data_IF_405407545935
#
_entry.id   IF_405407545935
#
_cell.length_a   1.000
_cell.length_b   1.000
_cell.length_c   1.000
_cell.angle_alpha   90.00
_cell.angle_beta   90.00
_cell.angle_gamma   90.00
#
_symmetry.space_group_name_H-M   'P 1'
#
loop_
_entity.id
_entity.type
_entity.pdbx_description
1 polymer ?
#
# COMPACT_ATOMS: atom_id res chain seq x y z
N UNK A 1 -39.20 -63.21 28.99
CA UNK A 1 -39.06 -62.22 29.21
C UNK A 1 -38.01 -61.46 29.07
N UNK A 2 -38.09 -60.15 28.15
CA UNK A 2 -37.74 -59.25 27.21
C UNK A 2 -37.52 -57.66 28.02
N UNK A 3 -36.59 -57.60 28.58
CA UNK A 3 -35.93 -55.80 28.77
C UNK A 3 -36.03 -55.11 27.58
N UNK A 4 -36.81 -54.38 27.30
CA UNK A 4 -36.65 -53.69 26.83
C UNK A 4 -35.74 -51.98 27.38
N UNK A 5 -34.63 -51.75 26.60
CA UNK A 5 -33.94 -50.84 27.32
C UNK A 5 -34.57 -49.28 26.75
N UNK A 6 -34.77 -48.24 27.34
CA UNK A 6 -35.29 -46.88 26.89
C UNK A 6 -33.61 -46.25 26.96
N UNK A 7 -33.68 -45.69 25.77
CA UNK A 7 -32.62 -44.73 25.66
C UNK A 7 -33.26 -43.48 25.83
N UNK A 8 -33.06 -42.32 26.81
CA UNK A 8 -32.55 -41.38 26.45
C UNK A 8 -31.99 -40.20 25.56
N UNK A 9 -32.27 -40.05 25.00
CA UNK A 9 -31.45 -38.77 23.82
C UNK A 9 -31.78 -37.74 24.84
N UNK A 10 -31.16 -36.72 24.91
CA UNK A 10 -31.09 -35.54 25.67
C UNK A 10 -31.29 -34.41 24.51
N UNK A 11 -31.98 -33.80 24.26
CA UNK A 11 -32.35 -32.78 23.23
C UNK A 11 -31.13 -31.53 23.93
N UNK A 12 -29.96 -31.31 23.26
CA UNK A 12 -29.33 -30.41 23.62
C UNK A 12 -30.46 -28.80 22.60
N UNK A 13 -30.52 -28.41 23.43
CA UNK A 13 -31.49 -27.23 22.97
C UNK A 13 -30.32 -26.01 22.38
N UNK A 14 -29.99 -25.95 21.21
CA UNK A 14 -29.09 -25.39 20.94
C UNK A 14 -29.90 -23.76 20.67
N UNK A 15 -29.54 -22.52 21.84
CA UNK A 15 -30.05 -21.03 21.88
C UNK A 15 -29.23 -20.84 20.75
N UNK A 16 -29.87 -20.82 19.30
CA UNK A 16 -29.20 -19.69 18.53
C UNK A 16 -29.37 -18.12 19.04
N UNK A 17 -28.37 -17.43 19.99
CA UNK A 17 -28.31 -16.08 20.14
C UNK A 17 -28.52 -15.63 18.46
N UNK A 18 -29.57 -15.02 18.02
CA UNK A 18 -29.53 -14.23 16.67
C UNK A 18 -29.20 -12.79 17.44
N UNK A 19 -27.81 -12.11 17.65
CA UNK A 19 -27.06 -11.23 17.20
C UNK A 19 -28.09 -10.33 16.03
N UNK A 20 -29.19 -9.62 16.21
CA UNK A 20 -30.01 -8.39 15.69
C UNK A 20 -29.02 -7.30 15.92
N UNK A 21 -27.88 -7.53 14.97
CA UNK A 21 -27.30 -5.75 14.38
C UNK A 21 -28.23 -5.61 14.32
N UNK A 22 -28.80 -4.26 14.54
CA UNK A 22 -29.35 -2.97 13.75
C UNK A 22 -29.14 -2.63 12.90
N UNK A 23 -28.98 -3.01 11.54
CA UNK A 23 -28.68 -2.02 10.13
C UNK A 23 -28.88 -0.80 10.72
N UNK A 24 -28.61 -0.26 10.69
CA UNK A 24 -28.62 1.89 10.81
C UNK A 24 -28.98 2.04 9.11
N UNK A 25 -30.02 2.58 9.41
CA UNK A 25 -30.45 2.58 7.49
C UNK A 25 -31.00 4.77 7.39
N UNK A 26 -30.09 4.79 6.92
CA UNK A 26 -29.75 6.15 6.63
C UNK A 26 -30.49 6.64 5.60
N UNK A 27 -31.08 7.78 5.90
CA UNK A 27 -31.99 8.77 4.74
C UNK A 27 -30.59 9.26 3.43
N UNK A 28 -31.19 8.55 2.34
CA UNK A 28 -30.59 9.50 1.26
C UNK A 28 -31.06 11.45 0.90
N UNK A 29 -30.35 11.49 1.94
CA UNK A 29 -30.27 13.13 2.44
C UNK A 29 -29.13 14.01 2.74
N UNK A 30 -28.32 15.17 2.66
CA UNK A 30 -27.29 15.62 2.66
C UNK A 30 -26.79 15.31 4.11
N UNK A 31 -27.71 15.08 5.26
CA UNK A 31 -27.25 15.04 6.40
C UNK A 31 -27.12 13.42 6.50
N UNK A 32 -28.19 12.58 5.69
CA UNK A 32 -28.21 10.86 6.83
C UNK A 32 -26.82 10.51 5.67
N UNK A 33 -26.52 11.26 4.25
CA UNK A 33 -25.36 10.89 3.50
C UNK A 33 -23.61 11.05 4.58
N UNK A 34 -23.95 12.36 4.95
CA UNK A 34 -22.87 12.46 6.02
C UNK A 34 -22.88 11.75 7.32
N UNK A 35 -23.56 11.26 7.92
CA UNK A 35 -24.11 10.25 8.93
C UNK A 35 -23.37 8.81 8.89
N UNK A 36 -23.77 8.65 7.71
CA UNK A 36 -23.43 7.48 6.98
C UNK A 36 -22.10 7.18 6.51
N UNK A 37 -21.66 7.63 6.01
CA UNK A 37 -20.03 8.38 5.94
C UNK A 37 -19.43 8.19 7.35
N UNK A 38 -20.03 9.07 7.87
CA UNK A 38 -19.08 9.28 9.57
C UNK A 38 -18.42 7.94 10.34
N UNK A 39 -19.91 6.84 10.18
CA UNK A 39 -20.28 6.18 10.88
C UNK A 39 -19.16 4.82 10.19
N UNK A 40 -19.45 4.69 8.73
CA UNK A 40 -18.49 3.71 8.35
C UNK A 40 -17.19 4.19 8.26
N UNK A 41 -16.37 5.09 8.85
CA UNK A 41 -15.35 5.47 8.75
C UNK A 41 -14.71 5.14 10.04
N UNK A 42 -15.81 5.82 11.05
CA UNK A 42 -15.52 5.79 12.37
C UNK A 42 -15.69 3.81 13.20
N UNK A 43 -15.98 2.90 12.17
CA UNK A 43 -16.44 1.65 13.27
C UNK A 43 -15.54 1.36 11.79
N UNK A 44 -14.89 1.10 10.98
CA UNK A 44 -13.92 0.03 10.26
C UNK A 44 -12.93 1.08 9.88
N UNK A 45 -12.26 2.20 9.85
CA UNK A 45 -11.07 2.78 9.33
C UNK A 45 -9.94 2.57 10.60
N UNK A 46 -8.68 1.89 10.09
CA UNK A 46 -7.80 1.28 10.53
C UNK A 46 -6.66 1.72 11.79
N UNK A 47 -6.81 3.11 11.32
CA UNK A 47 -5.71 3.99 11.56
C UNK A 47 -5.73 5.41 12.79
N UNK A 48 -6.83 5.41 13.47
CA UNK A 48 -7.59 6.18 14.10
C UNK A 48 -6.12 6.48 15.25
N UNK A 49 -6.05 5.31 15.84
CA UNK A 49 -5.10 5.32 17.15
C UNK A 49 -3.42 6.12 16.75
N UNK A 50 -3.19 5.40 15.77
CA UNK A 50 -1.71 6.02 15.03
C UNK A 50 -2.13 7.15 14.66
N UNK A 51 -2.83 7.78 13.77
CA UNK A 51 -2.94 9.50 13.59
C UNK A 51 -3.38 10.44 14.87
N UNK A 52 -3.69 9.36 15.84
CA UNK A 52 -3.48 10.97 16.82
C UNK A 52 -2.42 10.91 17.50
N UNK A 53 -2.01 9.88 17.39
CA UNK A 53 -0.43 9.60 18.14
C UNK A 53 0.84 10.69 17.07
N UNK A 54 0.76 10.48 16.14
CA UNK A 54 1.11 11.06 14.83
C UNK A 54 1.55 12.30 14.62
N UNK A 55 0.01 13.29 14.93
CA UNK A 55 -0.20 14.33 14.83
C UNK A 55 -1.78 14.88 15.45
N UNK A 56 -2.24 14.58 16.22
CA UNK A 56 -3.31 14.47 17.12
C UNK A 56 -4.55 14.42 16.44
N UNK A 57 -4.89 13.68 15.31
CA UNK A 57 -6.08 13.25 15.13
C UNK A 57 -7.34 12.90 16.30
N UNK A 58 -8.58 13.71 16.04
CA UNK A 58 -9.14 14.00 17.14
C UNK A 58 -10.79 13.67 15.95
N UNK A 59 -11.07 12.15 15.48
CA UNK A 59 -12.19 12.24 14.51
C UNK A 59 -13.13 12.41 15.34
N UNK A 60 -13.87 12.89 16.89
CA UNK A 60 -14.95 12.95 16.89
C UNK A 60 -14.80 14.99 17.09
N UNK A 61 -13.68 15.06 17.14
CA UNK A 61 -13.77 16.98 16.66
C UNK A 61 -13.91 17.14 15.38
N UNK A 62 -13.61 16.26 14.90
CA UNK A 62 -13.78 16.33 12.94
C UNK A 62 -15.33 16.11 12.74
N UNK A 63 -16.24 15.27 13.16
CA UNK A 63 -17.27 15.15 13.68
C UNK A 63 -17.94 16.66 13.86
N UNK A 64 -17.77 17.34 14.64
CA UNK A 64 -18.61 18.10 15.13
C UNK A 64 -18.29 19.54 13.86
N UNK A 65 -17.11 19.46 13.93
CA UNK A 65 -16.97 20.24 12.78
C UNK A 65 -17.48 20.60 11.61
N UNK A 66 -17.45 19.14 11.10
CA UNK A 66 -18.04 19.17 9.59
C UNK A 66 -19.39 19.14 9.52
N UNK A 67 -20.19 18.34 10.71
CA UNK A 67 -21.76 18.41 10.87
C UNK A 67 -22.12 20.06 10.82
N UNK A 68 -21.41 20.53 11.07
CA UNK A 68 -22.36 22.14 11.40
C UNK A 68 -21.99 22.91 10.16
N UNK A 69 -21.21 21.92 8.60
CA UNK A 69 -21.20 22.45 7.63
C UNK A 69 -22.22 22.17 6.50
N UNK A 70 -23.07 20.91 7.50
CA UNK A 70 -24.26 20.49 6.34
C UNK A 70 -25.85 20.79 6.56
N UNK A 71 -26.06 21.30 5.24
CA UNK A 71 -27.66 21.94 5.35
C UNK A 71 -28.51 21.41 4.84
N UNK A 72 -29.85 20.97 4.89
CA UNK A 72 -30.78 20.39 4.47
C UNK A 72 -30.96 20.82 2.78
N UNK A 73 -30.61 21.80 2.49
CA UNK A 73 -30.78 22.11 0.88
C UNK A 73 -29.48 22.21 0.08
N UNK A 74 -28.50 21.65 0.41
CA UNK A 74 -27.23 21.54 -0.19
C UNK A 74 -27.25 20.89 -1.42
N UNK A 75 -26.75 21.26 -2.35
CA UNK A 75 -26.08 20.99 -3.53
C UNK A 75 -25.24 19.38 -3.64
N UNK A 76 -25.97 18.51 -4.39
CA UNK A 76 -24.97 17.46 -4.16
C UNK A 76 -23.39 17.75 -4.45
N UNK A 77 -22.84 18.62 -5.32
CA UNK A 77 -21.50 18.98 -5.46
C UNK A 77 -20.94 19.87 -4.50
N UNK A 78 -21.92 20.49 -3.56
CA UNK A 78 -21.67 21.07 -1.80
C UNK A 78 -21.48 20.05 -0.97
N UNK A 79 -22.26 19.53 -0.91
CA UNK A 79 -22.11 17.75 -0.03
C UNK A 79 -20.93 17.27 -0.74
N UNK A 80 -20.70 17.04 -1.68
CA UNK A 80 -19.30 16.16 -2.03
C UNK A 80 -18.05 17.12 -1.68
N UNK A 81 -18.10 17.81 -1.50
CA UNK A 81 -17.16 19.10 -1.36
C UNK A 81 -16.64 19.06 0.07
N UNK A 82 -17.82 19.23 1.07
CA UNK A 82 -18.01 19.05 2.59
C UNK A 82 -17.41 17.14 3.06
N UNK A 83 -18.02 16.52 2.47
CA UNK A 83 -17.59 14.89 2.68
C UNK A 83 -16.07 14.97 2.55
N UNK A 84 -15.67 15.19 0.76
CA UNK A 84 -14.20 15.23 0.74
C UNK A 84 -13.41 15.49 1.51
N UNK A 85 -13.55 16.82 1.85
CA UNK A 85 -12.46 17.97 2.98
C UNK A 85 -12.70 17.09 4.50
N UNK A 86 -13.68 16.44 4.69
CA UNK A 86 -13.99 15.30 6.10
C UNK A 86 -12.68 14.32 6.15
N UNK A 87 -12.71 13.70 4.32
CA UNK A 87 -12.01 12.18 4.51
C UNK A 87 -10.55 13.12 4.66
N UNK A 88 -9.95 13.94 4.30
CA UNK A 88 -8.66 14.86 4.03
C UNK A 88 -7.80 14.83 5.29
N UNK A 89 -9.28 14.75 6.69
CA UNK A 89 -8.26 15.42 7.88
C UNK A 89 -7.95 13.85 8.37
N UNK A 90 -7.96 13.22 7.95
CA UNK A 90 -7.38 11.17 8.13
C UNK A 90 -5.85 11.18 7.25
N UNK A 91 -5.54 12.70 6.01
CA UNK A 91 -4.68 12.14 5.55
C UNK A 91 -3.93 10.85 5.21
N UNK A 92 -4.71 10.21 4.04
CA UNK A 92 -4.67 8.96 4.01
C UNK A 92 -5.13 8.77 2.22
N UNK A 93 -3.77 8.55 1.58
CA UNK A 93 -4.41 8.48 0.22
C UNK A 93 -5.03 7.15 -0.44
N UNK A 94 -5.56 5.71 0.68
CA UNK A 94 -6.66 5.14 0.20
C UNK A 94 -7.71 5.56 0.49
N UNK A 95 -7.96 6.51 1.08
CA UNK A 95 -9.38 7.27 1.60
C UNK A 95 -9.86 7.91 0.53
N UNK A 96 -10.81 7.99 -0.30
CA UNK A 96 -11.11 8.33 -1.29
C UNK A 96 -13.06 8.29 -1.79
N UNK A 97 -13.61 9.36 -1.69
CA UNK A 97 -15.36 9.12 -2.23
C UNK A 97 -15.09 9.28 -3.76
N UNK A 98 -15.64 8.47 -4.01
CA UNK A 98 -16.20 8.62 -5.50
C UNK A 98 -17.98 8.85 -5.73
N UNK A 99 -17.75 10.23 -6.42
CA UNK A 99 -18.99 9.46 -7.26
C UNK A 99 -19.25 9.97 -8.69
N UNK A 100 -20.43 9.89 -9.85
CA UNK A 100 -20.58 10.08 -11.21
C UNK A 100 -19.73 11.56 -11.96
N UNK A 101 -19.73 12.35 -10.82
CA UNK A 101 -18.95 13.70 -11.64
C UNK A 101 -17.60 13.87 -10.79
N UNK A 102 -17.22 13.04 -9.67
CA UNK A 102 -16.14 13.80 -9.10
C UNK A 102 -15.67 13.03 -8.17
N UNK A 103 -14.03 12.78 -7.85
CA UNK A 103 -12.88 11.80 -6.92
C UNK A 103 -12.53 12.62 -6.07
N UNK A 104 -12.62 13.08 -4.49
CA UNK A 104 -12.03 13.19 -3.53
C UNK A 104 -10.93 12.31 -2.99
N UNK A 105 -9.37 12.54 -3.16
CA UNK A 105 -8.33 11.68 -2.43
C UNK A 105 -7.62 12.85 -1.82
N UNK A 106 -6.76 12.53 -1.14
CA UNK A 106 -5.67 12.76 -0.73
C UNK A 106 -4.57 12.27 -1.44
N UNK A 107 -3.71 13.68 -1.80
CA UNK A 107 -2.70 13.77 -2.19
C UNK A 107 -0.85 14.00 -1.75
N UNK A 108 -1.49 14.57 -1.01
CA UNK A 108 -0.05 15.45 0.16
C UNK A 108 0.86 14.21 0.45
N UNK A 109 0.70 12.90 0.63
CA UNK A 109 1.68 12.24 0.41
C UNK A 109 3.03 12.32 0.16
N UNK A 110 2.89 12.94 -1.68
CA UNK A 110 3.99 13.29 -2.53
C UNK A 110 3.94 14.76 -2.64
N UNK A 111 2.91 15.44 -2.68
CA UNK A 111 2.61 16.90 -3.22
C UNK A 111 3.39 17.56 -2.16
N UNK A 112 4.64 18.39 -3.15
CA UNK A 112 5.26 19.20 -2.07
C UNK A 112 6.73 18.66 -1.68
N UNK A 113 6.98 17.46 -1.52
CA UNK A 113 7.79 17.06 -2.13
C UNK A 113 8.81 17.21 -3.26
N UNK A 114 10.61 16.61 -3.37
CA UNK A 114 11.02 16.77 -4.56
C UNK A 114 10.50 15.58 -5.01
N UNK A 115 10.38 15.33 -6.28
CA UNK A 115 10.27 14.16 -7.35
C UNK A 115 10.69 13.05 -7.34
N UNK A 116 12.18 13.68 -7.25
CA UNK A 116 13.03 12.32 -7.26
C UNK A 116 13.20 11.57 -8.46
N UNK A 117 12.70 11.76 -9.71
CA UNK A 117 12.39 11.15 -10.71
C UNK A 117 12.54 12.05 -12.15
N UNK A 118 12.70 11.43 -13.10
CA UNK A 118 12.41 11.70 -14.53
C UNK A 118 12.74 11.04 -15.36
N UNK A 119 11.52 10.77 -16.08
CA UNK A 119 11.19 10.20 -17.20
C UNK A 119 12.34 10.26 -18.38
N UNK A 120 12.58 11.54 -18.55
CA UNK A 120 13.73 12.01 -19.87
C UNK A 120 15.02 11.33 -19.03
N UNK A 121 15.59 11.43 -17.87
CA UNK A 121 16.82 10.92 -17.56
C UNK A 121 16.58 9.17 -17.33
N UNK A 122 15.47 8.72 -17.39
CA UNK A 122 14.95 7.00 -16.88
C UNK A 122 15.06 6.71 -18.47
N UNK A 123 15.00 7.04 -19.58
CA UNK A 123 15.07 6.56 -21.15
C UNK A 123 16.37 6.64 -21.06
N UNK A 124 17.41 7.57 -20.81
CA UNK A 124 18.85 7.56 -21.33
C UNK A 124 19.64 6.60 -20.65
N UNK A 125 19.02 6.18 -19.54
CA UNK A 125 19.86 5.12 -18.87
C UNK A 125 19.13 3.71 -19.35
N UNK A 126 18.21 3.40 -19.88
CA UNK A 126 17.28 2.53 -20.46
C UNK A 126 17.83 1.98 -21.59
N UNK A 127 18.23 3.36 -22.63
CA UNK A 127 18.98 3.70 -23.61
C UNK A 127 17.43 3.02 -25.11
N UNK A 128 17.90 2.84 -26.09
CA UNK A 128 17.40 1.99 -27.25
C UNK A 128 16.84 1.08 -27.33
N UNK A 129 17.72 -0.05 -26.69
CA UNK A 129 17.35 -1.35 -26.78
C UNK A 129 17.27 -2.46 -25.30
N UNK A 130 17.02 -1.51 -24.64
CA UNK A 130 16.20 -1.82 -23.53
C UNK A 130 14.76 -3.25 -23.64
N UNK A 131 15.06 -3.99 -22.85
CA UNK A 131 13.90 -5.56 -22.91
C UNK A 131 13.03 -5.33 -22.17
N UNK A 132 11.98 -5.85 -23.01
CA UNK A 132 10.29 -5.64 -21.80
C UNK A 132 10.00 -6.75 -21.44
N UNK A 133 9.90 -7.64 -20.79
CA UNK A 133 9.22 -8.58 -19.89
C UNK A 133 7.97 -7.67 -19.09
N UNK A 134 6.58 -8.25 -19.72
CA UNK A 134 5.56 -8.21 -19.31
C UNK A 134 5.44 -6.54 -18.80
N UNK A 135 4.90 -6.03 -17.69
CA UNK A 135 5.44 -4.22 -16.85
C UNK A 135 6.82 -3.80 -16.97
N UNK A 136 7.69 -5.02 -16.63
CA UNK A 136 8.89 -4.40 -16.56
C UNK A 136 10.40 -4.32 -17.72
N UNK A 137 10.67 -2.91 -17.74
CA UNK A 137 11.39 -2.71 -19.00
C UNK A 137 13.60 -2.76 -18.22
N UNK A 138 13.88 -3.77 -18.60
CA UNK A 138 15.41 -3.93 -18.26
C UNK A 138 15.98 -4.11 -19.42
N UNK A 139 17.55 -3.80 -18.77
CA UNK A 139 18.45 -3.18 -19.44
C UNK A 139 20.09 -3.85 -18.86
N UNK A 140 21.07 -3.73 -19.63
CA UNK A 140 22.64 -4.07 -18.60
C UNK A 140 22.94 -2.44 -18.52
N UNK A 141 23.54 -2.08 -17.53
CA UNK A 141 24.17 -0.54 -17.69
C UNK A 141 25.78 -0.89 -17.80
N UNK A 142 26.38 -0.20 -18.73
CA UNK A 142 27.70 0.07 -19.10
C UNK A 142 28.93 -0.68 -17.82
N UNK A 143 28.70 -0.24 -16.79
CA UNK A 143 29.81 -0.98 -15.48
C UNK A 143 28.91 -2.26 -15.14
N UNK A 144 28.31 -3.04 -16.01
CA UNK A 144 27.58 -4.53 -16.01
C UNK A 144 26.47 -4.75 -14.60
N UNK A 145 25.90 -3.98 -14.00
CA UNK A 145 25.05 -3.69 -13.10
C UNK A 145 23.93 -3.98 -13.73
N UNK A 146 23.02 -4.78 -13.53
CA UNK A 146 21.46 -4.67 -14.09
C UNK A 146 20.34 -3.54 -13.81
N UNK A 147 19.47 -3.75 -14.49
CA UNK A 147 18.48 -2.29 -14.17
C UNK A 147 17.15 -2.94 -14.09
N UNK A 148 16.59 -2.76 -13.65
CA UNK A 148 14.68 -2.66 -14.11
C UNK A 148 13.96 -2.10 -13.31
N UNK A 149 13.37 -1.36 -14.24
CA UNK A 149 12.37 -0.13 -14.17
C UNK A 149 11.25 -1.01 -13.98
N UNK A 150 10.39 -0.78 -12.77
CA UNK A 150 8.97 -1.41 -12.42
C UNK A 150 7.91 -0.09 -12.42
N UNK A 151 6.83 0.26 -13.42
CA UNK A 151 6.02 1.41 -13.43
C UNK A 151 5.32 1.31 -12.92
N UNK A 152 4.65 -0.19 -12.38
CA UNK A 152 3.07 0.17 -11.97
C UNK A 152 3.02 -1.77 -11.69
N UNK A 153 2.65 -2.27 -10.23
CA UNK A 153 2.09 -3.33 -10.16
C UNK A 153 0.97 -3.54 -10.54
N UNK A 154 0.22 -2.68 -10.70
CA UNK A 154 -1.49 -3.03 -11.78
C UNK A 154 -1.27 -3.97 -13.13
N UNK A 155 0.25 -3.94 -13.62
CA UNK A 155 0.47 -4.69 -14.63
C UNK A 155 0.87 -6.03 -14.00
N UNK A 156 0.20 -6.87 -15.27
CA UNK A 156 0.99 -8.42 -14.28
C UNK A 156 2.34 -9.02 -14.26
N UNK A 157 3.12 -9.34 -13.43
CA UNK A 157 3.96 -9.48 -13.49
C UNK A 157 4.40 -11.41 -13.71
N UNK A 158 4.50 -11.98 -14.92
CA UNK A 158 4.32 -13.37 -15.04
C UNK A 158 5.87 -14.44 -14.62
N UNK A 159 5.38 -15.26 -13.51
CA UNK A 159 7.03 -16.46 -13.40
C UNK A 159 7.78 -16.41 -14.46
N UNK A 160 7.49 -16.20 -15.88
CA UNK A 160 8.12 -16.73 -16.90
C UNK A 160 8.90 -15.38 -17.86
N UNK A 161 7.92 -14.30 -16.96
CA UNK A 161 8.69 -12.87 -17.67
C UNK A 161 9.58 -12.39 -16.60
N UNK A 162 9.98 -12.93 -15.10
CA UNK A 162 10.97 -13.06 -14.21
C UNK A 162 11.97 -13.36 -15.10
N UNK A 163 11.63 -14.78 -14.72
CA UNK A 163 12.77 -15.77 -15.47
C UNK A 163 13.68 -15.30 -16.66
N UNK A 164 12.73 -14.89 -17.50
CA UNK A 164 13.65 -14.40 -18.83
C UNK A 164 14.46 -13.33 -18.54
N UNK A 165 13.82 -11.99 -17.74
CA UNK A 165 14.66 -11.20 -16.85
C UNK A 165 15.68 -11.32 -16.66
N UNK A 166 15.82 -11.56 -15.55
CA UNK A 166 17.09 -12.44 -14.41
C UNK A 166 18.08 -13.56 -15.00
N UNK A 167 17.28 -13.98 -15.84
CA UNK A 167 18.49 -15.06 -17.31
C UNK A 167 19.03 -14.13 -17.66
N UNK A 168 18.33 -13.00 -18.48
CA UNK A 168 19.23 -12.12 -19.01
C UNK A 168 20.24 -11.22 -18.57
N UNK A 169 20.04 -10.87 -17.07
CA UNK A 169 20.96 -10.22 -15.78
C UNK A 169 21.63 -10.93 -15.66
N UNK A 170 21.61 -12.22 -15.65
CA UNK A 170 22.81 -13.17 -14.51
C UNK A 170 24.22 -12.85 -14.42
N UNK A 171 24.41 -12.23 -15.99
CA UNK A 171 25.88 -12.01 -16.12
C UNK A 171 26.59 -11.00 -14.50
N UNK A 172 25.14 -10.10 -14.33
CA UNK A 172 25.43 -8.89 -13.77
C UNK A 172 26.24 -9.13 -12.18
N UNK A 173 26.90 -7.97 -12.03
CA UNK A 173 27.49 -8.42 -10.69
C UNK A 173 26.49 -7.53 -9.65
N UNK A 174 25.87 -6.98 -9.76
CA UNK A 174 24.33 -6.39 -9.04
C UNK A 174 23.15 -5.84 -9.72
N UNK A 175 22.31 -5.97 -8.79
CA UNK A 175 20.82 -5.43 -9.80
C UNK A 175 20.22 -3.89 -8.99
N UNK A 176 19.62 -2.86 -9.92
CA UNK A 176 19.09 -1.70 -9.16
C UNK A 176 17.99 -2.24 -9.70
N UNK A 177 16.71 -2.12 -9.06
CA UNK A 177 15.13 -2.24 -8.88
C UNK A 177 14.65 -1.06 -8.63
N UNK A 178 13.63 -0.08 -9.69
CA UNK A 178 13.65 1.31 -9.94
C UNK A 178 12.30 0.98 -9.59
N UNK A 179 11.73 1.00 -8.51
CA UNK A 179 9.81 1.34 -8.18
C UNK A 179 9.92 2.54 -7.88
N UNK A 180 10.70 4.13 -8.15
CA UNK A 180 10.05 5.00 -8.33
C UNK A 180 9.00 5.57 -9.21
N UNK A 181 8.05 6.39 -8.83
CA UNK A 181 6.74 7.48 -9.38
C UNK A 181 5.72 5.32 -9.98
N UNK A 182 6.33 4.23 -8.81
CA UNK A 182 5.32 3.33 -9.07
C UNK A 182 3.98 3.35 -7.95
N UNK A 183 2.79 3.79 -8.12
CA UNK A 183 1.54 4.36 -7.20
C UNK A 183 0.83 3.02 -6.84
N UNK A 184 1.56 1.59 -6.79
CA UNK A 184 1.39 -0.04 -6.30
C UNK A 184 0.73 -0.43 -7.06
N UNK A 185 -0.36 -1.33 -6.96
CA UNK A 185 -1.33 -2.45 -7.48
C UNK A 185 -1.39 -3.18 -7.05
N UNK A 186 -1.28 -4.55 -7.71
CA UNK A 186 -1.69 -6.00 -7.19
C UNK A 186 -0.34 -5.75 -5.91
N UNK A 187 -0.95 -6.56 -5.41
CA UNK A 187 0.45 -7.35 -4.03
C UNK A 187 0.90 -8.30 -4.53
N UNK A 188 0.10 -9.27 -4.82
CA UNK A 188 0.95 -10.81 -5.72
C UNK A 188 1.77 -10.23 -6.63
N UNK A 189 1.80 -9.35 -7.59
CA UNK A 189 2.41 -9.35 -8.35
C UNK A 189 4.21 -8.76 -7.64
N UNK A 190 3.93 -7.40 -6.69
CA UNK A 190 5.03 -7.04 -5.84
C UNK A 190 5.78 -8.23 -4.77
N UNK A 191 4.80 -9.32 -4.50
CA UNK A 191 5.37 -10.39 -3.70
C UNK A 191 5.91 -11.50 -4.42
N UNK A 192 5.17 -11.99 -6.00
CA UNK A 192 6.23 -12.36 -6.91
C UNK A 192 7.58 -12.08 -6.97
N UNK A 193 7.79 -10.85 -7.47
CA UNK A 193 9.05 -10.44 -7.97
C UNK A 193 10.17 -10.23 -6.49
N UNK A 194 9.04 -10.03 -5.00
CA UNK A 194 9.92 -10.31 -4.01
C UNK A 194 11.01 -11.47 -3.86
N UNK A 195 10.14 -12.63 -4.11
CA UNK A 195 10.11 -13.40 -3.71
C UNK A 195 11.75 -14.45 -4.38
N UNK A 196 11.64 -13.71 -5.97
CA UNK A 196 12.78 -13.95 -6.43
C UNK A 196 14.76 -13.89 -5.58
N UNK A 197 14.75 -13.35 -4.89
CA UNK A 197 15.48 -12.37 -3.71
C UNK A 197 15.84 -13.01 -2.61
N UNK A 198 15.43 -14.02 -2.49
CA UNK A 198 15.85 -14.93 -1.02
C UNK A 198 15.65 -16.33 -1.60
N UNK A 199 16.44 -17.18 -0.56
CA UNK A 199 16.43 -18.84 -0.48
C UNK A 199 15.64 -19.03 0.65
N UNK A 200 15.05 -18.22 1.40
CA UNK A 200 14.43 -18.92 3.02
C UNK A 200 13.35 -18.19 2.89
N UNK A 201 12.59 -18.51 4.06
CA UNK A 201 10.99 -18.31 4.31
C UNK A 201 11.59 -16.77 5.24
N UNK A 202 10.77 -15.79 4.83
CA UNK A 202 11.60 -14.99 5.73
C UNK A 202 9.88 -13.73 5.89
N UNK A 203 9.91 -13.27 7.94
CA UNK A 203 9.18 -12.32 8.10
C UNK A 203 9.47 -11.52 7.37
N UNK A 204 8.19 -10.45 6.88
CA UNK A 204 8.25 -9.47 6.44
C UNK A 204 7.29 -8.35 7.16
N UNK A 205 6.63 -9.11 7.52
CA UNK A 205 5.83 -7.94 8.65
C UNK A 205 4.37 -8.96 9.25
N UNK A 206 3.54 -7.79 9.83
CA UNK A 206 2.21 -8.36 10.38
C UNK A 206 1.29 -7.47 9.81
N UNK A 207 -0.34 -8.33 10.47
CA UNK A 207 -1.25 -7.56 9.73
C UNK A 207 -2.56 -7.88 10.64
N UNK A 208 -3.15 -7.29 11.14
CA UNK A 208 -4.42 -7.46 12.12
C UNK A 208 -5.48 -6.96 11.44
N UNK A 209 -6.68 -7.58 11.95
CA UNK A 209 -8.10 -7.70 11.33
C UNK A 209 -8.77 -6.97 12.48
N UNK A 210 -9.53 -6.56 11.97
CA UNK A 210 -10.84 -5.93 12.53
C UNK A 210 -11.71 -6.82 12.98
N UNK A 211 -11.94 -6.24 14.41
CA UNK A 211 -12.73 -7.49 14.95
C UNK A 211 -14.30 -7.12 16.37
N UNK A 212 -14.47 -5.52 16.20
CA UNK A 212 -15.37 -4.90 16.55
C UNK A 212 -15.43 -3.80 15.97
N UNK A 213 -16.38 -2.68 16.60
CA UNK A 213 -16.64 -1.12 16.53
C UNK A 213 -15.92 -0.04 17.05
N UNK A 214 -15.32 -0.60 18.15
CA UNK A 214 -13.84 0.58 18.73
C UNK A 214 -12.88 0.31 17.83
N UNK A 215 -11.91 1.92 17.83
CA UNK A 215 -10.35 2.06 17.22
C UNK A 215 -9.66 1.17 17.37
N UNK A 216 -10.05 0.47 18.60
CA UNK A 216 -8.32 -0.28 19.13
C UNK A 216 -9.17 -1.97 19.09
N UNK A 217 -10.34 -2.37 18.20
CA UNK A 217 -11.03 -2.92 18.16
C UNK A 217 -10.01 -4.86 16.83
N UNK A 218 -8.92 -5.19 17.45
CA UNK A 218 -8.19 -5.60 15.94
C UNK A 218 -7.83 -7.15 17.08
N UNK A 219 -7.26 -8.23 15.94
CA UNK A 219 -7.25 -9.55 16.49
C UNK A 219 -5.59 -8.75 17.34
N UNK A 220 -5.22 -10.11 17.79
CA UNK A 220 -3.55 -10.04 17.48
C UNK A 220 -2.83 -10.09 16.37
N UNK A 221 -1.57 -9.31 16.45
CA UNK A 221 -0.98 -9.55 15.36
C UNK A 221 -0.92 -10.66 14.28
N UNK A 222 -1.07 -10.49 12.92
CA UNK A 222 -0.53 -12.48 12.61
C UNK A 222 0.76 -12.13 11.70
N UNK A 223 1.43 -13.00 11.89
CA UNK A 223 2.90 -12.56 10.63
C UNK A 223 2.59 -13.24 9.67
N UNK A 224 3.38 -12.28 8.32
CA UNK A 224 3.21 -12.17 7.28
C UNK A 224 4.90 -12.76 6.87
N UNK A 225 4.42 -13.75 6.33
CA UNK A 225 5.95 -14.42 5.84
C UNK A 225 5.94 -14.52 3.90
N UNK A 226 6.99 -14.36 3.53
CA UNK A 226 7.89 -14.47 2.17
C UNK A 226 7.99 -15.82 1.85
N UNK A 227 7.56 -16.55 1.14
CA UNK A 227 8.20 -17.87 0.87
C UNK A 227 9.25 -17.26 -0.54
N UNK A 228 10.11 -18.21 -0.41
CA UNK A 228 11.00 -18.08 -1.49
C UNK A 228 10.42 -18.79 -2.89
N UNK A 229 10.80 -18.14 -4.03
CA UNK A 229 10.50 -18.84 -5.16
C UNK A 229 11.09 -20.28 -5.71
N UNK A 230 10.49 -21.12 -6.43
CA UNK A 230 11.12 -22.51 -6.84
C UNK A 230 11.99 -22.54 -8.31
N UNK A 231 11.38 -21.05 -8.64
CA UNK A 231 12.07 -20.73 -9.67
C UNK A 231 13.78 -19.91 -9.50
N UNK A 232 14.41 -19.62 -11.09
CA UNK A 232 15.68 -18.52 -11.01
C UNK A 232 15.21 -17.67 -9.67
N UNK A 233 16.28 -17.40 -8.74
CA UNK A 233 16.94 -16.94 -7.95
C UNK A 233 18.05 -16.01 -7.95
N UNK A 234 17.69 -14.35 -7.71
CA UNK A 234 18.89 -13.68 -7.73
C UNK A 234 19.26 -13.66 -6.08
N UNK A 235 20.95 -14.12 -6.07
CA UNK A 235 21.60 -13.58 -5.10
C UNK A 235 22.98 -13.36 -4.61
N UNK A 236 22.91 -11.85 -5.71
CA UNK A 236 23.56 -10.85 -5.86
C UNK A 236 23.09 -9.38 -5.16
N UNK A 237 23.93 -9.12 -4.79
CA UNK A 237 23.55 -7.07 -4.12
C UNK A 237 22.49 -6.85 -4.99
N UNK A 238 21.71 -6.12 -4.60
CA UNK A 238 20.43 -5.29 -4.83
C UNK A 238 20.45 -4.03 -4.27
N UNK A 239 20.16 -2.57 -5.03
CA UNK A 239 19.66 -1.75 -4.44
C UNK A 239 17.88 -1.44 -5.02
N UNK A 240 17.12 -1.21 -4.44
CA UNK A 240 15.87 -0.69 -4.49
C UNK A 240 15.90 0.68 -4.81
N UNK A 241 15.73 1.52 -5.31
CA UNK A 241 15.25 2.97 -5.63
C UNK A 241 13.94 3.39 -5.58
N UNK A 242 13.39 4.35 -4.12
CA UNK A 242 12.55 5.01 -3.99
C UNK A 242 12.38 6.56 -4.05
N UNK A 243 11.12 6.52 -4.26
CA UNK A 243 10.23 8.37 -4.03
C UNK A 243 9.31 8.08 -3.44
N UNK A 244 8.31 9.48 -3.00
CA UNK A 244 7.14 9.73 -2.48
C UNK A 244 5.94 9.20 -3.20
N UNK A 245 6.35 8.68 -4.71
CA UNK A 245 5.28 8.91 -5.10
C UNK A 245 5.40 6.96 -5.19
N UNK A 246 6.67 6.41 -4.40
CA UNK A 246 6.43 4.71 -4.16
C UNK A 246 4.94 4.18 -3.40
N UNK A 247 3.76 4.19 -3.60
CA UNK A 247 2.71 3.95 -2.48
C UNK A 247 2.19 2.51 -2.53
N UNK A 248 1.25 2.46 -2.29
CA UNK A 248 0.51 1.08 -1.73
C UNK A 248 1.09 -0.32 -1.88
N UNK A 249 1.17 -0.96 -2.91
CA UNK A 249 1.78 -2.61 -3.14
C UNK A 249 3.14 -2.09 -3.58
N UNK A 250 3.64 -0.69 -3.43
CA UNK A 250 4.94 -0.34 -3.36
C UNK A 250 5.61 -0.05 -2.59
N UNK A 251 5.05 0.43 -1.67
CA UNK A 251 5.60 0.45 -0.17
C UNK A 251 5.26 -0.84 0.61
N UNK A 252 4.53 -1.96 0.18
CA UNK A 252 4.90 -3.20 0.82
C UNK A 252 5.65 -3.84 0.01
N UNK A 253 6.16 -3.98 -1.18
CA UNK A 253 7.16 -4.23 -1.62
C UNK A 253 8.77 -3.70 -1.20
N UNK A 254 8.55 -2.61 -1.26
CA UNK A 254 9.75 -2.28 -0.25
C UNK A 254 9.97 -2.58 1.20
N UNK A 255 8.56 -2.52 1.82
CA UNK A 255 8.69 -3.14 3.10
C UNK A 255 9.47 -4.21 3.14
N UNK A 256 9.13 -5.87 1.89
CA UNK A 256 9.34 -7.07 2.00
C UNK A 256 11.01 -6.55 1.61
N UNK A 257 10.86 -5.97 0.56
CA UNK A 257 13.04 -6.24 0.20
C UNK A 257 13.51 -5.83 1.38
N UNK A 258 13.30 -4.63 2.28
CA UNK A 258 14.43 -4.58 3.48
C UNK A 258 14.52 -5.34 4.22
N UNK A 259 13.41 -6.70 4.25
CA UNK A 259 13.85 -7.32 5.15
C UNK A 259 14.44 -8.72 4.89
N UNK A 260 15.02 -8.33 3.38
CA UNK A 260 16.31 -8.89 3.14
C UNK A 260 17.33 -8.64 2.91
N UNK A 261 18.75 -9.47 3.20
CA UNK A 261 20.03 -9.51 3.75
C UNK A 261 21.00 -8.91 2.67
N UNK A 262 20.66 -8.90 1.39
CA UNK A 262 21.13 -8.50 -0.05
C UNK A 262 21.00 -7.15 -0.42
N UNK A 263 19.85 -6.58 0.44
CA UNK A 263 19.00 -5.52 -0.42
C UNK A 263 19.20 -4.00 0.17
N UNK A 264 19.64 -2.95 -0.44
CA UNK A 264 19.86 -1.40 0.19
C UNK A 264 18.52 -0.89 -0.38
N UNK A 265 17.55 0.09 0.12
CA UNK A 265 16.92 0.65 -0.31
C UNK A 265 17.48 2.19 -0.21
N UNK A 266 17.80 3.18 -1.56
CA UNK A 266 18.25 4.18 -1.99
C UNK A 266 17.21 5.18 -2.29
N UNK A 267 17.32 6.63 -2.02
CA UNK A 267 16.46 7.45 -2.55
C UNK A 267 15.98 8.26 -1.28
N UNK A 268 14.73 8.46 -1.65
CA UNK A 268 13.74 9.05 -0.59
C UNK A 268 12.95 8.37 0.07
N UNK A 269 11.80 8.49 1.22
CA UNK A 269 10.92 8.14 1.87
C UNK A 269 9.74 7.69 1.06
N UNK A 270 9.36 6.44 0.96
CA UNK A 270 8.23 6.04 -0.08
C UNK A 270 6.95 6.37 0.30
N UNK A 271 5.86 6.93 -0.23
CA UNK A 271 4.93 7.01 0.07
C UNK A 271 3.99 7.13 0.92
N UNK A 272 4.02 5.39 1.36
CA UNK A 272 3.42 4.81 2.34
C UNK A 272 1.63 4.02 1.39
N UNK A 273 0.81 4.25 2.46
CA UNK A 273 -0.54 4.05 2.16
C UNK A 273 -0.09 2.21 1.95
N UNK A 274 -0.42 2.06 3.74
CA UNK A 274 -0.84 0.50 4.04
C UNK A 274 -1.98 0.87 4.30
N UNK A 275 -2.42 -0.63 5.04
CA UNK A 275 -3.99 -0.71 5.91
C UNK A 275 -4.66 -1.49 4.59
N UNK A 276 -4.70 -2.43 3.74
CA UNK A 276 -5.32 -2.84 2.89
C UNK A 276 -6.74 -2.26 2.82
N UNK A 277 -6.92 -1.93 1.45
CA UNK A 277 -8.49 -0.68 1.74
C UNK A 277 -9.27 -1.52 1.26
N UNK A 278 -10.73 -1.28 1.87
CA UNK A 278 -11.99 -1.77 1.59
C UNK A 278 -13.26 -0.83 0.78
N UNK A 279 -14.15 -0.75 0.29
CA UNK A 279 -15.11 -0.01 0.36
C UNK A 279 -16.79 -0.42 0.85
N UNK A 280 -17.32 0.94 0.88
CA UNK A 280 -18.46 0.95 0.98
C UNK A 280 -19.33 1.62 0.16
N UNK A 281 -20.30 1.43 0.31
CA UNK A 281 -21.70 2.87 -0.33
C UNK A 281 -22.54 3.77 0.44
N UNK A 282 -22.71 4.98 -0.12
CA UNK A 282 -23.70 5.40 0.95
C UNK A 282 -24.86 5.65 0.20
N UNK A 283 -25.94 5.94 0.99
CA UNK A 283 -27.18 6.10 0.46
C UNK A 283 -27.79 6.68 -0.66
N UNK A 284 -26.45 7.90 -1.51
CA UNK A 284 -26.78 8.58 -2.53
C UNK A 284 -26.26 7.94 -3.78
N UNK A 285 -25.81 6.57 -3.35
CA UNK A 285 -24.85 5.55 -4.35
C UNK A 285 -23.53 5.87 -4.34
N UNK A 286 -22.75 6.98 -3.69
CA UNK A 286 -21.45 7.33 -3.68
C UNK A 286 -20.86 6.23 -3.08
N UNK A 287 -19.61 5.74 -3.47
CA UNK A 287 -18.99 5.04 -2.63
C UNK A 287 -17.68 5.44 -2.13
N UNK A 288 -17.32 5.34 -0.70
CA UNK A 288 -16.23 5.76 -0.44
C UNK A 288 -15.15 3.96 0.12
N UNK A 289 -14.25 4.34 -0.25
CA UNK A 289 -12.68 3.73 -0.17
C UNK A 289 -12.01 3.90 1.02
N UNK A 290 -11.29 2.72 2.26
CA UNK A 290 -10.72 3.38 3.15
C UNK A 290 -10.07 2.26 3.56
N UNK A 291 -8.33 2.14 4.31
CA UNK A 291 -7.68 1.53 5.19
C UNK A 291 -8.53 0.66 6.33
N UNK A 292 -8.63 -0.61 6.12
CA UNK A 292 -9.16 -1.60 7.44
C UNK A 292 -8.50 -2.62 8.13
N UNK A 293 -7.40 -2.78 7.67
CA UNK A 293 -6.86 -4.29 8.16
C UNK A 293 -4.91 -3.20 8.72
N UNK A 294 -4.37 -2.82 9.75
CA UNK A 294 -3.20 -1.86 10.26
C UNK A 294 -2.48 -3.27 9.50
N UNK A 295 -1.37 -2.79 8.74
CA UNK A 295 -0.48 -3.69 8.51
C UNK A 295 1.07 -3.10 9.10
N UNK A 296 2.06 -3.81 9.92
CA UNK A 296 3.34 -3.59 9.99
C UNK A 296 4.76 -4.00 9.62
N UNK A 297 5.53 -2.93 9.49
CA UNK A 297 6.72 -4.45 8.95
C UNK A 297 7.60 -5.46 9.83
N UNK A 298 8.58 -5.93 9.85
CA UNK A 298 8.95 -6.99 10.86
C UNK A 298 9.70 -6.72 11.96
N UNK A 299 9.63 -5.22 12.58
CA UNK A 299 9.69 -4.84 13.46
C UNK A 299 8.53 -4.24 14.64
N UNK A 300 7.28 -4.48 13.62
CA UNK A 300 5.79 -3.99 14.17
C UNK A 300 5.98 -2.35 14.01
N UNK A 301 6.77 -1.57 13.21
CA UNK A 301 6.51 -0.34 13.13
C UNK A 301 5.35 -0.19 11.95
N UNK A 302 4.39 0.82 11.91
CA UNK A 302 3.93 0.84 10.68
C UNK A 302 4.45 1.40 9.44
N UNK A 303 3.75 1.70 8.72
CA UNK A 303 3.95 1.95 6.90
C UNK A 303 3.05 2.65 6.05
N UNK A 304 2.29 3.07 7.22
CA UNK A 304 1.40 3.83 6.58
C UNK A 304 1.54 5.44 6.06
N UNK A 305 2.67 6.07 6.76
CA UNK A 305 3.40 6.84 6.25
C UNK A 305 4.56 7.07 5.81
N UNK A 306 4.86 5.99 4.91
CA UNK A 306 5.98 5.43 4.11
C UNK A 306 6.95 5.17 4.85
N UNK A 307 8.24 4.33 4.32
CA UNK A 307 9.06 3.58 4.98
C UNK A 307 10.59 4.61 4.41
N UNK A 308 11.51 4.64 5.71
CA UNK A 308 12.34 5.59 5.20
C UNK A 308 13.47 4.52 4.51
N UNK A 309 14.38 5.29 3.69
CA UNK A 309 15.31 4.39 2.64
C UNK A 309 16.74 4.15 4.20
N UNK A 310 17.37 3.43 3.33
CA UNK A 310 18.58 2.63 4.13
C UNK A 310 19.52 4.03 4.02
N UNK A 311 19.73 4.20 2.58
CA UNK A 311 20.37 5.57 2.10
C UNK A 311 19.73 6.80 1.80
N UNK A 312 19.84 7.76 2.46
CA UNK A 312 18.45 8.99 1.89
C UNK A 312 19.69 9.49 0.78
N UNK A 313 19.25 9.89 -0.34
CA UNK A 313 19.15 10.77 -1.60
C UNK A 313 18.59 11.31 -2.33
N UNK A 314 18.67 12.82 -2.95
CA UNK A 314 17.92 13.39 -3.53
C UNK A 314 18.58 13.72 -4.92
N UNK A 315 17.72 14.08 -6.24
CA UNK A 315 18.67 13.94 -7.42
C UNK A 315 19.00 15.71 -7.06
N UNK A 316 20.36 15.89 -7.46
CA UNK A 316 20.72 16.92 -7.39
C UNK A 316 20.59 17.98 -8.36
N UNK A 317 20.28 19.50 -8.92
CA UNK A 317 20.71 19.67 -10.33
C UNK A 317 21.49 19.90 -10.92
N UNK A 318 22.74 20.12 -10.63
CA UNK A 318 24.23 19.51 -11.06
C UNK A 318 24.24 18.30 -12.15
N UNK A 319 23.32 17.41 -10.76
CA UNK A 319 23.54 15.54 -12.16
C UNK A 319 22.55 15.79 -13.16
N UNK A 320 21.32 15.98 -12.93
CA UNK A 320 20.30 16.59 -13.70
C UNK A 320 20.78 17.46 -15.00
N UNK A 321 21.34 18.99 -14.69
CA UNK A 321 21.68 19.23 -15.96
C UNK A 321 22.82 18.23 -17.43
N UNK A 322 23.45 17.46 -16.43
CA UNK A 322 24.19 16.65 -17.08
C UNK A 322 23.94 15.22 -17.60
N UNK A 323 22.37 15.69 -17.46
CA UNK A 323 21.76 14.17 -17.71
C UNK A 323 21.92 12.66 -17.59
N UNK A 324 22.35 12.89 -15.90
CA UNK A 324 22.76 11.81 -14.54
C UNK A 324 21.23 11.75 -13.95
N UNK A 325 21.24 10.92 -13.17
CA UNK A 325 20.48 10.40 -11.85
C UNK A 325 20.66 10.23 -10.53
N UNK A 326 21.43 10.93 -9.99
CA UNK A 326 21.84 11.14 -8.38
C UNK A 326 21.83 9.35 -7.62
N UNK A 327 20.34 9.46 -7.84
CA UNK A 327 20.29 8.09 -6.83
C UNK A 327 20.42 6.93 -7.98
N UNK A 328 20.57 6.73 -9.06
CA UNK A 328 20.80 5.69 -9.90
C UNK A 328 22.32 5.53 -9.45
N UNK A 329 23.31 6.46 -9.95
CA UNK A 329 24.63 6.74 -9.54
C UNK A 329 25.03 6.46 -8.32
N UNK A 330 24.61 6.81 -7.27
CA UNK A 330 24.69 6.53 -5.77
C UNK A 330 24.25 4.71 -5.54
N UNK A 331 23.16 3.61 -6.20
CA UNK A 331 22.98 3.04 -6.12
C UNK A 331 24.17 1.75 -7.33
N UNK A 332 24.30 2.62 -8.41
CA UNK A 332 25.97 1.90 -9.15
C UNK A 332 27.40 2.38 -8.05
N UNK A 333 27.55 2.94 -7.64
CA UNK A 333 28.85 3.14 -6.48
C UNK A 333 28.30 2.16 -5.52
N UNK A 334 27.45 1.88 -4.64
CA UNK A 334 26.55 0.95 -3.18
C UNK A 334 27.22 -0.66 -4.34
N UNK A 335 26.68 -1.01 -5.35
CA UNK A 335 26.92 -2.07 -6.07
C UNK A 335 28.00 -2.33 -6.53
N UNK A 336 29.25 -1.51 -6.72
CA UNK A 336 30.84 -1.73 -7.05
C UNK A 336 31.39 -1.35 -6.39
N UNK A 337 31.20 -1.15 -4.91
CA UNK A 337 32.04 -1.37 -3.88
C UNK A 337 32.36 -3.21 -3.64
#
# INVERSE_FOLDING_TARGET
MSVRKLFHFPIVLCAMLASCSKIEVYDNTPKGNFEALWNIIDERYCFFDYKAEEYGLDWDAVYHQYKRKIADDMSSTGLFEVLGDMLDELRDGHVNLYAAHDVARYWNFHEGYAANFSEEILVHYLGTDYKIASGLRYTILPDNIGYIYVPSFSNSIGEGNLDECLHALAICRGLIIDVRDNGGGNLSYAETLAARFTNERVLTGYICHTTGKEHSDFSSPEPIYLESSDRLRWQKPVCVLTNRSSYSATNDFVKIMRSLPLVTIVGDRTGGGSGLPFSSELPNGWSVRFSACPSFDADMRHTEFGIAPDIHVEMTDEDRSRGLDTIIETARQIIGQ
#
